data_IF_275991834594
#
_entry.id   IF_275991834594
#
_cell.length_a   1.000
_cell.length_b   1.000
_cell.length_c   1.000
_cell.angle_alpha   90.00
_cell.angle_beta   90.00
_cell.angle_gamma   90.00
#
_symmetry.space_group_name_H-M   'P 1'
#
loop_
_entity.id
_entity.type
_entity.pdbx_description
1 polymer ?
#
# COMPACT_ATOMS: atom_id res chain seq x y z
N UNK A 1 80.52 39.79 38.38
CA UNK A 1 79.73 39.52 37.75
C UNK A 1 79.17 40.35 36.85
N UNK A 2 79.12 39.55 35.33
CA UNK A 2 78.17 40.43 34.45
C UNK A 2 76.56 40.10 34.55
N UNK A 3 75.82 40.75 34.52
CA UNK A 3 74.40 40.68 34.44
C UNK A 3 74.22 40.40 33.15
N UNK A 4 73.22 39.12 32.76
CA UNK A 4 72.66 38.62 31.68
C UNK A 4 71.50 39.08 31.81
N UNK A 5 71.24 40.39 30.48
CA UNK A 5 70.15 40.75 30.14
C UNK A 5 69.07 39.71 29.88
N UNK A 6 68.20 39.81 31.25
CA UNK A 6 67.11 38.77 30.64
C UNK A 6 65.61 39.21 29.90
N UNK A 7 65.95 40.52 29.38
CA UNK A 7 65.03 40.41 27.83
C UNK A 7 65.39 40.05 26.77
N UNK A 8 66.86 40.09 26.94
CA UNK A 8 67.28 39.21 25.48
C UNK A 8 66.99 37.99 25.59
N UNK A 9 66.76 36.92 26.71
CA UNK A 9 66.63 35.76 26.54
C UNK A 9 64.94 35.46 26.72
N UNK A 10 64.28 36.41 27.33
CA UNK A 10 62.25 36.16 27.09
C UNK A 10 62.68 36.50 25.44
N UNK A 11 63.09 37.62 24.80
CA UNK A 11 62.61 37.66 23.43
C UNK A 11 62.86 36.65 22.57
N UNK A 12 64.26 35.83 22.73
CA UNK A 12 64.69 34.70 21.86
C UNK A 12 64.03 33.38 22.30
N UNK A 13 63.39 33.35 23.75
CA UNK A 13 62.34 31.93 23.97
C UNK A 13 60.76 32.28 23.38
N UNK A 14 60.35 33.56 23.60
CA UNK A 14 59.11 34.16 22.36
C UNK A 14 59.34 33.67 21.21
N UNK A 15 59.93 33.91 20.61
CA UNK A 15 60.82 33.41 19.23
C UNK A 15 60.74 32.35 18.87
N UNK A 16 61.32 31.50 19.84
CA UNK A 16 61.47 29.80 19.63
C UNK A 16 60.23 29.16 19.61
N UNK A 17 59.28 29.64 20.82
CA UNK A 17 57.87 29.20 20.91
C UNK A 17 57.21 29.61 19.95
N UNK A 18 57.18 30.60 18.84
CA UNK A 18 56.18 31.07 17.80
C UNK A 18 56.87 29.97 16.02
N UNK A 19 58.40 29.50 16.35
CA UNK A 19 58.70 28.82 15.48
C UNK A 19 58.13 27.14 15.50
N UNK A 20 58.07 27.11 16.68
CA UNK A 20 57.75 25.52 17.10
C UNK A 20 55.72 25.39 17.12
N UNK A 21 55.43 26.15 16.79
CA UNK A 21 53.98 26.18 16.43
C UNK A 21 53.15 26.03 14.76
N UNK A 22 54.04 26.12 14.22
CA UNK A 22 54.09 25.21 12.86
C UNK A 22 53.76 23.95 13.24
N UNK A 23 52.86 23.63 13.68
CA UNK A 23 52.34 21.78 13.46
C UNK A 23 52.08 22.09 11.98
N UNK A 24 52.17 21.29 11.03
CA UNK A 24 51.35 21.15 9.76
C UNK A 24 50.62 20.75 10.15
N UNK A 25 49.32 21.72 9.71
CA UNK A 25 47.55 21.63 9.80
C UNK A 25 47.27 20.82 8.80
N UNK A 26 48.26 20.70 7.63
CA UNK A 26 48.30 19.62 6.39
C UNK A 26 47.94 18.62 6.42
N UNK A 27 48.16 17.57 6.98
CA UNK A 27 48.58 16.27 7.08
C UNK A 27 47.16 15.31 8.00
N UNK A 28 46.16 16.14 8.35
CA UNK A 28 45.08 15.44 8.84
C UNK A 28 43.48 15.67 8.24
N UNK A 29 44.11 16.28 6.96
CA UNK A 29 42.89 15.57 6.25
C UNK A 29 42.23 14.18 5.68
N UNK A 30 41.51 13.84 6.18
CA UNK A 30 40.85 12.54 5.81
C UNK A 30 40.97 12.82 4.45
N UNK A 31 41.33 11.60 3.74
CA UNK A 31 41.56 11.08 2.68
C UNK A 31 39.56 11.56 2.11
N UNK A 32 39.63 12.27 0.62
CA UNK A 32 38.23 12.41 0.45
C UNK A 32 38.10 11.17 0.10
N UNK A 33 36.81 10.67 0.40
CA UNK A 33 36.13 9.18 0.36
C UNK A 33 35.33 9.77 -1.03
N UNK A 34 36.74 9.45 -1.99
CA UNK A 34 36.03 9.06 -2.95
C UNK A 34 35.02 7.83 -3.39
N UNK A 35 34.06 7.85 -3.60
CA UNK A 35 32.70 7.38 -3.44
C UNK A 35 32.99 6.76 -5.39
N UNK A 36 33.28 5.29 -5.10
CA UNK A 36 33.16 4.42 -6.00
C UNK A 36 32.16 3.33 -6.40
N UNK A 37 31.79 3.72 -7.92
CA UNK A 37 30.63 3.05 -8.57
C UNK A 37 31.07 1.34 -7.98
N UNK A 38 29.69 0.66 -7.95
CA UNK A 38 30.02 -0.72 -7.38
C UNK A 38 30.53 -1.36 -8.51
N UNK A 39 31.45 -2.15 -8.70
CA UNK A 39 31.63 -3.14 -9.69
C UNK A 39 31.09 -4.14 -10.24
N UNK A 40 30.36 -4.20 -10.78
CA UNK A 40 29.36 -4.71 -11.28
C UNK A 40 29.84 -5.91 -12.33
N UNK A 41 31.22 -6.22 -12.61
CA UNK A 41 31.86 -7.11 -13.17
C UNK A 41 31.96 -7.26 -14.77
N UNK A 42 31.56 -5.81 -15.59
CA UNK A 42 31.86 -5.80 -16.44
C UNK A 42 30.17 -5.19 -17.25
N UNK A 43 29.39 -5.87 -16.45
CA UNK A 43 27.98 -5.97 -16.73
C UNK A 43 27.00 -4.30 -16.98
N UNK A 44 26.23 -4.22 -17.96
CA UNK A 44 25.56 -3.21 -17.88
C UNK A 44 23.76 -3.25 -17.49
N UNK A 45 23.90 -2.64 -16.12
CA UNK A 45 22.19 -3.03 -15.86
C UNK A 45 21.32 -3.04 -16.84
N UNK A 46 20.06 -4.24 -16.85
CA UNK A 46 19.09 -3.82 -17.63
C UNK A 46 17.94 -3.22 -16.48
N UNK A 47 16.82 -2.13 -17.55
CA UNK A 47 15.54 -1.53 -16.32
C UNK A 47 14.96 -2.73 -16.18
N UNK A 48 13.73 -2.64 -14.97
CA UNK A 48 12.98 -3.41 -14.31
C UNK A 48 12.06 -3.78 -15.58
N UNK A 49 11.69 -2.87 -16.51
CA UNK A 49 10.40 -2.70 -17.41
C UNK A 49 11.51 -4.17 -18.45
N UNK A 50 12.49 -3.75 -19.21
CA UNK A 50 13.13 -4.58 -19.53
C UNK A 50 13.21 -6.47 -18.61
N UNK A 51 13.37 -6.68 -17.39
CA UNK A 51 13.19 -7.65 -16.98
C UNK A 51 11.58 -7.95 -17.09
N UNK A 52 10.82 -7.42 -16.48
CA UNK A 52 9.55 -7.65 -16.28
C UNK A 52 9.12 -7.88 -18.57
N UNK A 53 9.32 -7.32 -19.84
CA UNK A 53 9.11 -7.91 -20.64
C UNK A 53 9.92 -8.89 -20.95
N UNK A 54 10.45 -9.78 -20.18
CA UNK A 54 11.18 -10.94 -20.39
C UNK A 54 10.68 -11.85 -20.01
N UNK A 55 9.71 -11.46 -18.71
CA UNK A 55 8.54 -12.84 -18.32
C UNK A 55 7.82 -12.93 -19.05
N UNK A 56 7.06 -11.46 -19.21
CA UNK A 56 6.42 -11.62 -20.40
C UNK A 56 5.87 -12.40 -21.89
N UNK A 57 7.59 -12.14 -22.13
CA UNK A 57 7.64 -12.43 -23.65
C UNK A 57 7.63 -14.32 -23.42
N UNK A 58 7.88 -14.89 -22.34
CA UNK A 58 7.91 -16.30 -21.98
C UNK A 58 6.55 -16.81 -21.63
N UNK A 59 5.59 -15.64 -20.48
CA UNK A 59 4.35 -16.00 -20.56
C UNK A 59 3.46 -16.43 -22.02
N UNK A 60 4.00 -15.25 -22.63
CA UNK A 60 3.01 -15.42 -23.95
C UNK A 60 3.23 -16.33 -25.41
N UNK A 61 4.23 -16.83 -24.56
CA UNK A 61 5.16 -18.14 -25.52
C UNK A 61 4.19 -19.33 -24.68
N UNK A 62 4.37 -18.96 -23.88
CA UNK A 62 2.99 -20.07 -22.85
C UNK A 62 1.73 -20.27 -23.47
N UNK A 63 1.83 -19.17 -23.56
CA UNK A 63 -0.19 -18.78 -23.91
C UNK A 63 0.12 -19.51 -25.59
N UNK A 64 0.64 -19.28 -26.36
CA UNK A 64 0.58 -19.51 -27.66
C UNK A 64 0.86 -21.08 -27.72
N UNK A 65 1.93 -21.74 -27.01
CA UNK A 65 2.10 -22.86 -26.82
C UNK A 65 0.67 -23.73 -26.33
N UNK A 66 0.18 -23.49 -25.53
CA UNK A 66 -1.27 -23.52 -24.79
C UNK A 66 -2.95 -23.98 -26.31
N UNK A 67 -2.12 -22.61 -27.46
CA UNK A 67 -3.05 -22.42 -28.17
C UNK A 67 -4.24 -21.49 -28.24
N UNK A 68 -4.05 -21.19 -26.73
CA UNK A 68 -5.10 -19.80 -26.44
C UNK A 68 -5.31 -18.40 -27.23
N UNK A 69 -5.89 -17.81 -27.66
CA UNK A 69 -6.22 -16.32 -27.92
C UNK A 69 -6.68 -15.53 -26.62
N UNK A 70 -5.81 -14.54 -26.60
CA UNK A 70 -5.82 -13.34 -25.96
C UNK A 70 -6.93 -12.31 -26.26
N UNK A 71 -7.57 -12.55 -27.22
CA UNK A 71 -8.85 -11.88 -27.34
C UNK A 71 -10.13 -12.65 -27.52
N UNK A 72 -9.79 -14.29 -26.96
CA UNK A 72 -11.49 -14.51 -26.94
C UNK A 72 -11.12 -14.78 -25.21
N UNK A 73 -12.69 -14.35 -25.05
CA UNK A 73 -13.42 -14.84 -23.65
C UNK A 73 -13.49 -15.91 -23.74
N UNK A 74 -13.16 -16.82 -24.41
CA UNK A 74 -13.05 -18.70 -23.59
C UNK A 74 -12.22 -18.54 -23.02
N UNK A 75 -10.67 -18.08 -23.61
CA UNK A 75 -9.93 -18.69 -22.80
C UNK A 75 -9.19 -17.61 -21.64
N UNK A 76 -9.80 -16.55 -21.11
CA UNK A 76 -9.87 -15.45 -19.94
C UNK A 76 -8.95 -16.48 -19.09
N UNK A 77 -9.85 -17.24 -18.74
CA UNK A 77 -9.05 -18.06 -16.95
C UNK A 77 -8.48 -19.09 -17.43
N UNK A 78 -7.98 -19.62 -18.45
CA UNK A 78 -6.94 -20.41 -18.63
C UNK A 78 -5.63 -19.63 -18.64
N UNK A 79 -6.05 -18.25 -19.78
CA UNK A 79 -4.44 -17.40 -19.61
C UNK A 79 -4.23 -16.88 -18.55
N UNK A 80 -5.23 -16.54 -17.42
CA UNK A 80 -4.77 -16.45 -16.00
C UNK A 80 -4.36 -16.84 -15.03
N UNK A 81 -4.80 -18.34 -15.31
CA UNK A 81 -4.00 -19.45 -14.71
C UNK A 81 -2.71 -19.69 -15.09
N UNK A 82 -2.23 -19.43 -16.56
CA UNK A 82 -0.95 -19.38 -16.98
C UNK A 82 -0.37 -18.26 -16.70
N UNK A 83 -0.80 -17.09 -16.15
CA UNK A 83 0.03 -16.26 -15.83
C UNK A 83 0.46 -16.22 -14.79
N UNK A 84 -0.38 -17.02 -13.81
CA UNK A 84 -0.13 -17.32 -12.50
C UNK A 84 1.18 -18.58 -12.61
N UNK A 85 1.47 -19.32 -13.01
CA UNK A 85 2.01 -20.43 -13.25
C UNK A 85 3.27 -20.52 -14.06
N UNK A 86 3.22 -19.31 -15.08
CA UNK A 86 4.72 -19.00 -15.67
C UNK A 86 5.43 -18.48 -14.95
N UNK A 87 7.13 -19.33 -14.53
CA UNK A 87 8.26 -18.88 -13.97
C UNK A 87 9.02 -18.54 -15.52
N UNK A 88 10.05 -17.09 -15.10
CA UNK A 88 11.31 -17.00 -16.06
C UNK A 88 12.28 -16.82 -15.26
N UNK A 89 13.19 -17.76 -15.66
CA UNK A 89 14.55 -18.31 -14.76
C UNK A 89 15.70 -17.15 -15.64
N UNK A 90 16.16 -16.71 -14.67
CA UNK A 90 17.36 -15.61 -15.53
C UNK A 90 18.66 -16.85 -15.90
N UNK A 91 18.62 -17.50 -16.98
CA UNK A 91 20.29 -18.72 -17.56
C UNK A 91 21.29 -17.53 -17.16
N UNK A 92 22.55 -18.28 -16.57
CA UNK A 92 23.82 -17.34 -16.68
C UNK A 92 24.08 -17.48 -18.12
N UNK A 93 24.88 -16.13 -18.59
CA UNK A 93 25.24 -15.76 -19.76
C UNK A 93 26.65 -16.59 -20.21
N UNK A 94 26.28 -16.99 -21.35
CA UNK A 94 27.73 -18.12 -21.77
C UNK A 94 29.13 -17.04 -21.91
N UNK A 95 29.01 -15.65 -21.88
CA UNK A 95 30.39 -14.99 -21.58
C UNK A 95 30.99 -14.95 -20.47
N UNK A 96 30.40 -15.25 -19.47
CA UNK A 96 30.67 -15.69 -17.55
C UNK A 96 30.31 -13.73 -16.95
N UNK A 97 29.80 -13.29 -17.48
CA UNK A 97 29.14 -11.07 -17.94
C UNK A 97 27.99 -11.65 -16.84
N UNK A 98 27.97 -11.82 -15.61
CA UNK A 98 26.40 -11.74 -14.94
C UNK A 98 25.53 -10.41 -15.30
N UNK A 99 24.18 -11.20 -15.49
CA UNK A 99 23.18 -9.63 -15.57
C UNK A 99 22.72 -9.52 -14.51
N UNK A 100 22.81 -8.06 -14.39
CA UNK A 100 22.26 -7.49 -13.26
C UNK A 100 20.72 -6.26 -13.81
N UNK A 101 20.18 -6.36 -12.67
CA UNK A 101 18.96 -4.96 -13.23
C UNK A 101 19.19 -4.26 -11.97
N UNK A 102 18.50 -2.86 -11.98
CA UNK A 102 18.57 -1.70 -11.20
C UNK A 102 17.38 -1.70 -10.83
N UNK A 103 16.91 -1.26 -9.56
CA UNK A 103 16.16 -0.57 -8.76
C UNK A 103 16.30 0.39 -7.71
N UNK A 104 14.96 1.19 -6.99
CA UNK A 104 14.95 1.54 -6.01
C UNK A 104 14.28 1.71 -4.69
N UNK A 105 14.73 0.83 -3.74
CA UNK A 105 14.13 0.69 -2.52
C UNK A 105 13.46 1.75 -2.43
N UNK A 106 11.75 1.18 -2.20
CA UNK A 106 11.03 1.98 -1.49
C UNK A 106 10.01 1.39 -0.24
N UNK A 107 9.88 -0.31 0.14
CA UNK A 107 9.91 -0.82 1.39
C UNK A 107 10.78 -0.47 2.49
N UNK A 108 10.64 -0.59 4.13
CA UNK A 108 10.90 -0.37 5.02
C UNK A 108 10.72 -1.66 5.91
N UNK A 109 11.57 -2.66 6.37
CA UNK A 109 11.02 -3.30 7.56
C UNK A 109 11.61 -2.87 8.73
N UNK A 110 11.84 -1.98 8.68
CA UNK A 110 12.23 -0.94 10.29
C UNK A 110 10.87 -0.59 11.27
N UNK A 111 9.74 -0.83 10.95
CA UNK A 111 8.41 -0.30 11.66
C UNK A 111 7.86 -2.19 11.66
N UNK A 112 8.57 -3.29 11.34
CA UNK A 112 8.31 -4.64 11.30
C UNK A 112 7.05 -4.70 10.18
N UNK A 113 5.88 -3.84 8.92
CA UNK A 113 5.19 -4.04 8.77
C UNK A 113 5.45 -5.08 7.25
N UNK A 114 6.63 -5.05 6.78
CA UNK A 114 7.93 -5.53 5.87
C UNK A 114 8.36 -7.26 6.43
N UNK A 115 8.70 -7.81 5.73
CA UNK A 115 9.17 -9.40 6.71
C UNK A 115 9.75 -9.91 5.78
N UNK A 116 11.09 -9.65 5.42
CA UNK A 116 11.91 -10.99 4.49
C UNK A 116 11.50 -10.14 2.90
N UNK A 117 11.60 -9.58 2.55
CA UNK A 117 11.22 -8.97 1.12
C UNK A 117 11.47 -7.27 1.02
N UNK A 118 12.28 -6.82 -0.43
CA UNK A 118 12.15 -5.66 -0.64
C UNK A 118 10.99 -5.19 -1.47
N UNK A 119 10.57 -4.04 -1.69
CA UNK A 119 9.84 -3.74 -2.74
C UNK A 119 10.65 -2.45 -3.82
N UNK A 120 10.75 -2.77 -4.74
CA UNK A 120 11.78 -1.96 -5.91
C UNK A 120 10.79 -1.42 -6.78
N UNK A 121 10.98 -0.50 -7.16
CA UNK A 121 10.47 0.80 -8.63
C UNK A 121 11.65 0.97 -8.66
N UNK A 122 10.97 1.18 -10.57
CA UNK A 122 12.21 1.70 -11.83
C UNK A 122 12.71 2.97 -11.48
N UNK A 123 11.65 3.85 -11.29
CA UNK A 123 12.19 5.32 -11.14
C UNK A 123 11.99 5.75 -9.50
N UNK A 124 13.02 6.87 -8.84
CA UNK A 124 11.97 7.53 -7.87
C UNK A 124 11.34 8.11 -8.07
N UNK A 125 11.17 8.93 -9.27
CA UNK A 125 9.42 9.39 -9.63
C UNK A 125 9.02 9.51 -10.63
N UNK A 126 7.86 9.61 -10.62
CA UNK A 126 6.86 8.44 -11.95
C UNK A 126 7.26 7.27 -12.42
N UNK A 127 7.38 6.46 -11.22
CA UNK A 127 7.49 4.72 -11.67
C UNK A 127 6.75 4.36 -12.45
N UNK A 128 7.05 3.24 -13.41
CA UNK A 128 6.17 2.65 -14.28
C UNK A 128 5.71 1.07 -14.25
N UNK A 129 7.08 0.98 -12.87
CA UNK A 129 6.61 -0.71 -12.82
C UNK A 129 7.44 -0.64 -10.89
N UNK A 130 6.86 -1.73 -10.83
CA UNK A 130 7.35 -2.48 -9.31
C UNK A 130 7.96 -3.99 -9.21
N UNK A 131 8.53 -4.27 -8.31
CA UNK A 131 8.80 -5.56 -7.90
C UNK A 131 9.42 -6.39 -6.99
N UNK A 132 8.47 -7.00 -6.23
CA UNK A 132 8.83 -7.77 -4.96
C UNK A 132 10.04 -8.54 -5.48
N UNK A 133 11.05 -8.06 -4.17
CA UNK A 133 12.14 -9.05 -4.29
C UNK A 133 12.54 -10.23 -2.99
N UNK A 134 12.03 -11.34 -2.84
CA UNK A 134 12.40 -12.24 -1.78
C UNK A 134 13.42 -12.66 -1.42
N UNK A 135 13.95 -12.76 0.55
CA UNK A 135 15.05 -12.78 0.65
C UNK A 135 15.17 -13.03 1.99
N UNK A 136 15.52 -14.06 2.58
CA UNK A 136 15.38 -14.70 3.73
C UNK A 136 16.88 -13.78 4.38
N UNK A 137 16.34 -12.98 4.74
CA UNK A 137 16.90 -11.51 5.86
C UNK A 137 16.58 -10.72 6.30
N UNK A 138 16.46 -10.34 7.87
CA UNK A 138 15.95 -9.03 8.51
C UNK A 138 16.79 -9.11 9.61
N UNK A 139 16.80 -7.67 9.77
CA UNK A 139 16.47 -6.47 9.02
C UNK A 139 17.00 -5.90 7.76
N UNK A 140 16.53 -5.42 6.43
CA UNK A 140 17.31 -5.15 5.27
C UNK A 140 17.13 -3.87 5.56
N UNK A 141 16.30 -2.83 6.15
CA UNK A 141 16.28 -1.64 6.01
C UNK A 141 17.82 -0.68 6.62
N UNK A 142 18.70 -1.52 7.57
CA UNK A 142 19.83 -1.19 7.93
C UNK A 142 21.23 -1.23 6.57
N UNK A 143 20.85 -1.90 5.70
CA UNK A 143 21.73 -2.08 4.53
C UNK A 143 20.39 -1.37 2.91
N UNK A 144 19.34 -1.53 2.94
CA UNK A 144 18.68 -0.97 1.87
C UNK A 144 17.92 0.41 2.31
N UNK A 145 18.17 1.21 2.59
CA UNK A 145 17.26 2.09 3.07
C UNK A 145 16.49 2.63 1.88
N UNK A 146 15.37 3.19 2.23
CA UNK A 146 14.00 4.15 0.96
C UNK A 146 14.74 4.95 0.50
N UNK A 147 14.61 4.67 -0.83
CA UNK A 147 15.39 5.70 -2.11
C UNK A 147 16.97 4.80 -2.41
N UNK A 148 17.72 4.19 -1.44
CA UNK A 148 18.67 3.63 -1.76
C UNK A 148 18.96 2.80 -3.54
N UNK A 149 19.81 3.16 -4.19
CA UNK A 149 19.60 2.06 -5.34
C UNK A 149 19.89 1.34 -5.21
N UNK A 150 19.63 0.09 -5.85
CA UNK A 150 20.56 -1.12 -5.82
C UNK A 150 20.39 -1.87 -7.47
N UNK A 151 21.42 -2.82 -7.29
CA UNK A 151 21.89 -3.85 -8.58
C UNK A 151 21.25 -5.19 -8.20
N UNK A 152 20.21 -6.31 -8.75
CA UNK A 152 20.35 -7.14 -8.09
C UNK A 152 20.99 -8.11 -9.57
N UNK A 153 21.56 -9.30 -8.73
CA UNK A 153 22.17 -10.19 -9.66
C UNK A 153 20.87 -11.34 -10.31
N UNK A 154 20.82 -11.46 -11.40
CA UNK A 154 20.01 -12.25 -12.26
C UNK A 154 20.11 -13.51 -12.41
N UNK A 155 21.02 -13.91 -12.27
CA UNK A 155 21.59 -15.11 -12.59
C UNK A 155 21.60 -16.01 -11.37
N UNK A 156 20.46 -17.06 -12.36
CA UNK A 156 20.03 -18.41 -11.55
C UNK A 156 18.37 -17.83 -10.42
N UNK A 157 17.89 -16.50 -10.65
CA UNK A 157 17.12 -16.24 -10.09
C UNK A 157 15.96 -16.34 -10.90
N UNK A 158 14.56 -16.29 -10.94
CA UNK A 158 13.49 -16.56 -11.09
C UNK A 158 12.29 -15.33 -10.91
N UNK A 159 11.88 -14.83 -11.95
CA UNK A 159 10.77 -14.14 -11.74
C UNK A 159 9.25 -14.30 -12.48
N UNK A 160 8.26 -14.30 -11.09
CA UNK A 160 7.00 -14.48 -12.00
C UNK A 160 6.05 -13.94 -11.03
N UNK A 161 4.53 -14.21 -11.05
CA UNK A 161 3.54 -13.47 -10.13
C UNK A 161 2.97 -14.66 -9.11
N UNK A 162 3.14 -14.25 -7.60
CA UNK A 162 3.48 -14.53 -6.81
C UNK A 162 2.19 -14.00 -5.57
N UNK A 163 1.01 -14.70 -5.38
CA UNK A 163 0.35 -13.47 -4.69
C UNK A 163 -0.68 -12.34 -5.32
N UNK A 164 -0.54 -12.53 -6.97
CA UNK A 164 -0.96 -11.80 -7.73
C UNK A 164 0.11 -10.60 -7.95
N UNK A 165 1.13 -10.31 -7.53
CA UNK A 165 2.35 -9.60 -7.77
C UNK A 165 3.39 -10.16 -8.23
N UNK A 166 4.48 -9.15 -9.39
CA UNK A 166 4.97 -9.96 -9.89
C UNK A 166 6.59 -9.74 -8.79
N UNK A 167 7.37 -10.71 -8.43
CA UNK A 167 7.94 -11.34 -7.23
C UNK A 167 9.50 -11.61 -8.36
N UNK A 168 10.57 -12.16 -7.68
CA UNK A 168 11.51 -12.26 -7.97
C UNK A 168 12.13 -12.70 -6.61
N UNK A 169 12.91 -13.99 -6.62
CA UNK A 169 13.61 -15.04 -5.84
C UNK A 169 14.51 -16.33 -6.61
N UNK A 170 14.05 -17.34 -5.97
CA UNK A 170 14.74 -18.29 -6.31
C UNK A 170 13.66 -19.59 -6.80
N UNK A 171 13.96 -20.21 -7.63
CA UNK A 171 12.82 -21.25 -8.08
C UNK A 171 12.67 -21.95 -6.80
N UNK A 172 12.00 -22.86 -6.23
CA UNK A 172 11.32 -23.53 -6.12
C UNK A 172 10.16 -24.39 -6.09
N UNK A 173 10.05 -25.56 -6.50
CA UNK A 173 9.29 -26.33 -7.53
C UNK A 173 9.17 -25.28 -8.29
N UNK A 174 7.43 -25.03 -8.23
CA UNK A 174 7.23 -24.16 -9.15
C UNK A 174 6.77 -22.49 -8.56
N UNK A 175 6.91 -22.58 -7.37
CA UNK A 175 7.21 -21.01 -6.79
C UNK A 175 8.52 -20.48 -6.64
N UNK A 176 8.27 -18.84 -6.90
CA UNK A 176 9.30 -18.17 -6.37
C UNK A 176 9.90 -18.13 -5.06
N UNK A 177 10.72 -18.60 -4.08
CA UNK A 177 11.16 -18.47 -2.86
C UNK A 177 12.09 -17.21 -2.58
N UNK A 178 12.66 -17.17 -0.70
CA UNK A 178 13.26 -16.53 -0.58
C UNK A 178 14.60 -16.65 -1.58
N UNK A 179 15.47 -16.04 -1.76
CA UNK A 179 16.87 -15.68 -1.65
C UNK A 179 17.47 -16.14 -0.45
N UNK A 180 18.64 -16.76 0.04
CA UNK A 180 19.02 -17.50 0.89
C UNK A 180 20.04 -16.02 1.44
N UNK A 181 19.86 -15.95 3.05
CA UNK A 181 20.89 -15.16 3.56
C UNK A 181 21.98 -14.57 3.12
N UNK A 182 22.82 -16.00 2.89
CA UNK A 182 24.21 -16.19 2.28
C UNK A 182 24.93 -15.67 1.17
N UNK A 183 23.54 -15.35 0.31
CA UNK A 183 23.72 -15.34 -1.03
C UNK A 183 23.30 -13.55 -1.37
N UNK A 184 23.26 -13.03 0.08
CA UNK A 184 22.64 -11.48 0.42
C UNK A 184 23.36 -10.54 -0.59
N UNK A 185 24.81 -10.64 -0.39
CA UNK A 185 25.75 -9.59 -0.61
C UNK A 185 26.49 -9.77 -2.18
N UNK A 186 26.21 -11.75 -2.61
CA UNK A 186 26.62 -11.31 -3.74
C UNK A 186 25.52 -11.01 -5.31
N UNK A 187 24.34 -11.15 -4.41
CA UNK A 187 22.97 -11.11 -5.63
C UNK A 187 22.33 -9.56 -4.98
N UNK A 188 22.82 -8.86 -3.83
CA UNK A 188 22.67 -7.49 -4.07
C UNK A 188 23.40 -6.55 -3.74
N UNK A 189 24.06 -5.30 -4.71
CA UNK A 189 25.02 -4.83 -5.25
C UNK A 189 24.24 -3.66 -4.59
N UNK A 190 25.20 -2.70 -3.68
CA UNK A 190 24.32 -1.46 -3.71
C UNK A 190 25.04 -0.11 -3.97
N UNK A 191 23.72 0.95 -4.71
CA UNK A 191 24.68 1.97 -5.65
C UNK A 191 24.88 3.24 -4.40
N UNK A 192 25.77 3.73 -4.17
CA UNK A 192 25.75 5.18 -3.05
C UNK A 192 24.78 6.12 -3.60
N UNK A 193 23.79 6.06 -4.76
CA UNK A 193 22.88 6.44 -5.16
C UNK A 193 21.52 6.38 -3.54
N UNK A 194 21.15 7.33 -3.01
CA UNK A 194 20.33 7.54 -1.99
C UNK A 194 19.21 8.49 -2.78
N UNK A 195 18.09 8.29 -3.71
CA UNK A 195 17.50 9.12 -4.34
C UNK A 195 16.53 9.29 -3.20
N UNK A 196 15.82 10.67 -3.09
CA UNK A 196 14.81 10.79 -2.60
C UNK A 196 13.26 10.55 -3.34
N UNK A 197 12.40 9.50 -2.80
CA UNK A 197 11.09 9.06 -3.68
C UNK A 197 10.06 9.95 -3.56
N UNK A 198 9.63 10.27 -4.60
CA UNK A 198 8.42 10.61 -5.06
C UNK A 198 7.19 10.04 -5.40
N UNK A 199 5.99 9.86 -4.36
CA UNK A 199 5.10 8.93 -4.52
C UNK A 199 4.28 9.66 -6.10
N UNK A 200 3.96 8.53 -6.82
CA UNK A 200 2.56 8.41 -7.85
C UNK A 200 1.37 8.88 -6.80
N UNK A 201 1.23 9.79 -7.44
CA UNK A 201 -0.20 10.71 -7.12
C UNK A 201 -1.80 9.17 -7.36
N UNK A 202 -1.95 8.85 -7.02
CA UNK A 202 -3.72 8.17 -8.09
C UNK A 202 -4.36 7.58 -7.34
N UNK A 203 -5.38 7.41 -7.35
CA UNK A 203 -6.72 7.53 -7.14
C UNK A 203 -7.62 5.70 -6.77
N UNK A 204 -8.65 5.16 -5.72
CA UNK A 204 -8.47 3.85 -5.81
C UNK A 204 -9.06 3.36 -6.94
N UNK A 205 -9.50 4.15 -7.91
CA UNK A 205 -9.93 3.75 -9.55
C UNK A 205 -8.46 3.29 -10.59
N UNK A 206 -7.69 4.07 -9.98
CA UNK A 206 -6.71 3.62 -11.01
C UNK A 206 -6.06 2.46 -10.62
N UNK A 207 -6.34 1.87 -9.69
CA UNK A 207 -5.63 0.33 -8.95
C UNK A 207 -5.87 -0.33 -10.03
N UNK A 208 -4.53 -1.01 -10.75
CA UNK A 208 -4.38 -2.06 -11.71
C UNK A 208 -3.05 -2.90 -11.38
N UNK A 209 -2.99 -4.29 -12.04
CA UNK A 209 -1.61 -5.04 -11.51
C UNK A 209 -0.52 -4.22 -12.27
N UNK A 210 -0.68 -3.46 -13.29
CA UNK A 210 0.18 -2.77 -13.61
C UNK A 210 1.18 -1.88 -12.86
N UNK A 211 -0.03 -1.32 -11.78
CA UNK A 211 1.09 -0.60 -10.80
C UNK A 211 1.12 -0.97 -9.25
N UNK A 212 0.80 -2.18 -8.83
CA UNK A 212 1.28 -3.32 -8.05
C UNK A 212 3.00 -2.65 -7.86
N UNK A 213 3.74 -2.87 -6.38
CA UNK A 213 4.87 -3.06 -5.85
C UNK A 213 5.38 -1.72 -6.16
N UNK A 214 4.19 -0.29 -6.35
CA UNK A 214 4.58 1.03 -6.29
C UNK A 214 4.30 1.68 -4.96
N UNK A 215 5.50 3.47 -4.44
CA UNK A 215 5.45 3.80 -3.77
C UNK A 215 4.18 5.18 -4.42
N UNK A 216 2.62 4.79 -3.66
CA UNK A 216 1.96 5.51 -4.51
C UNK A 216 1.54 6.38 -3.16
N UNK A 217 0.23 8.22 -3.76
CA UNK A 217 -0.03 8.59 -2.73
C UNK A 217 -1.36 8.55 -3.16
N UNK A 218 -2.10 8.86 -2.04
CA UNK A 218 -3.28 8.60 -2.66
C UNK A 218 -4.45 9.97 -1.60
N UNK A 219 -4.73 11.49 -1.94
CA UNK A 219 -5.17 11.99 -1.58
C UNK A 219 -6.81 12.08 -0.69
N UNK A 220 -7.23 13.33 -0.42
CA UNK A 220 -8.46 12.93 0.15
C UNK A 220 -9.25 11.60 0.78
N UNK A 221 -8.58 11.11 1.87
CA UNK A 221 -9.07 9.82 2.25
C UNK A 221 -9.52 9.56 4.00
N UNK A 222 -10.04 9.16 4.47
CA UNK A 222 -10.45 8.42 5.88
C UNK A 222 -10.23 7.11 5.97
N UNK A 223 -10.56 6.52 7.23
CA UNK A 223 -10.82 5.68 7.99
C UNK A 223 -12.45 5.53 8.39
N UNK A 224 -13.42 4.87 7.73
CA UNK A 224 -14.39 4.53 8.24
C UNK A 224 -15.07 4.98 9.57
N UNK A 225 -16.06 5.86 9.94
CA UNK A 225 -16.15 6.55 11.03
C UNK A 225 -16.71 5.67 12.03
N UNK A 226 -17.26 4.04 11.33
CA UNK A 226 -17.43 3.30 13.04
C UNK A 226 -16.11 2.36 13.39
N UNK A 227 -15.17 2.58 12.46
CA UNK A 227 -13.88 1.91 12.99
C UNK A 227 -13.25 3.10 14.22
N UNK A 228 -13.19 4.20 13.73
CA UNK A 228 -12.13 5.38 14.28
C UNK A 228 -13.38 6.14 15.46
N UNK A 229 -14.31 6.53 15.34
CA UNK A 229 -15.24 7.07 16.30
C UNK A 229 -16.06 6.98 17.14
N UNK A 230 -16.56 5.42 16.67
CA UNK A 230 -17.40 4.43 17.56
C UNK A 230 -16.67 3.28 18.12
N UNK A 231 -15.66 2.84 17.44
CA UNK A 231 -15.00 1.30 18.45
C UNK A 231 -13.61 1.69 18.87
N UNK A 232 -12.90 3.24 17.70
CA UNK A 232 -11.72 3.53 18.71
C UNK A 232 -10.47 2.08 18.21
N UNK A 233 -10.76 1.79 16.73
CA UNK A 233 -9.67 0.03 16.53
C UNK A 233 -8.17 0.53 16.02
N UNK A 234 -7.71 -0.12 16.39
CA UNK A 234 -6.40 0.10 16.44
C UNK A 234 -5.85 -0.36 15.01
N UNK A 235 -4.54 -0.24 14.45
CA UNK A 235 -4.22 -0.44 13.26
C UNK A 235 -4.08 -2.38 13.06
N UNK A 236 -3.63 -3.13 13.92
CA UNK A 236 -3.09 -4.50 13.91
C UNK A 236 -3.65 -4.91 15.31
N UNK A 237 -3.88 -4.75 16.00
CA UNK A 237 -4.02 -5.71 17.22
C UNK A 237 -5.50 -5.57 17.92
N UNK A 238 -6.53 -5.64 17.39
CA UNK A 238 -7.81 -6.25 17.55
C UNK A 238 -7.83 -8.01 17.50
N UNK A 239 -9.20 -8.75 18.63
CA UNK A 239 -8.68 -10.20 18.65
C UNK A 239 -8.86 -10.94 17.94
N UNK A 240 -9.55 -10.46 17.00
CA UNK A 240 -9.62 -11.26 15.31
C UNK A 240 -8.39 -10.83 14.46
N UNK A 241 -7.31 -10.04 14.90
CA UNK A 241 -6.25 -9.92 14.10
C UNK A 241 -5.45 -10.96 13.78
N UNK A 242 -5.45 -11.88 12.99
CA UNK A 242 -4.15 -13.24 13.40
C UNK A 242 -3.01 -13.01 12.77
N UNK A 243 -2.90 -12.66 10.94
CA UNK A 243 -1.20 -12.32 10.40
C UNK A 243 -1.40 -10.68 10.45
N UNK A 244 -2.39 -10.43 10.28
CA UNK A 244 -2.59 -8.95 9.56
C UNK A 244 -3.70 -8.40 10.32
N UNK A 245 -4.20 -7.36 10.36
CA UNK A 245 -5.33 -6.50 10.72
C UNK A 245 -5.00 -5.54 9.31
N UNK A 246 -6.70 -5.76 8.69
CA UNK A 246 -7.24 -5.06 7.83
C UNK A 246 -8.20 -3.82 7.94
N UNK A 247 -7.88 -2.69 7.72
CA UNK A 247 -9.02 -1.68 7.85
C UNK A 247 -9.54 -0.81 6.72
N UNK A 248 -10.84 -0.52 6.49
CA UNK A 248 -11.12 -0.06 5.29
C UNK A 248 -10.47 1.88 5.48
N UNK A 249 -10.45 2.33 4.25
CA UNK A 249 -9.93 3.41 4.07
C UNK A 249 -11.11 3.98 2.64
N UNK A 250 -11.65 5.13 2.95
CA UNK A 250 -12.61 5.47 2.18
C UNK A 250 -12.01 6.81 1.33
N UNK A 251 -12.58 6.66 0.26
CA UNK A 251 -12.51 8.15 -0.68
C UNK A 251 -13.13 9.22 -0.53
N UNK A 252 -12.97 10.67 0.16
CA UNK A 252 -14.32 11.86 0.18
C UNK A 252 -14.27 12.11 -1.27
N UNK A 253 -13.84 11.89 -2.30
CA UNK A 253 -14.12 12.79 -3.16
C UNK A 253 -15.01 11.58 -4.50
N UNK A 254 -15.01 10.38 -3.78
CA UNK A 254 -15.95 8.91 -4.31
C UNK A 254 -16.92 8.01 -3.54
N UNK A 255 -17.59 7.29 -3.96
CA UNK A 255 -17.54 6.00 -3.07
C UNK A 255 -16.23 4.64 -2.87
N UNK A 256 -15.93 4.96 -3.53
CA UNK A 256 -14.37 4.27 -3.41
C UNK A 256 -13.94 4.05 -2.32
N UNK A 257 -13.59 2.35 -1.84
CA UNK A 257 -12.98 2.23 -0.74
C UNK A 257 -11.65 1.26 -1.13
N UNK A 258 -10.58 1.29 -0.21
CA UNK A 258 -9.82 0.35 -0.31
C UNK A 258 -8.98 -0.27 1.20
N UNK A 259 -8.69 -1.55 1.15
CA UNK A 259 -7.73 -1.87 2.01
C UNK A 259 -6.50 -1.64 2.53
N UNK A 260 -6.46 -1.20 3.54
CA UNK A 260 -4.87 -1.08 4.20
C UNK A 260 -4.30 -1.69 4.97
N UNK A 261 -3.02 -2.68 4.83
CA UNK A 261 -2.94 -4.04 5.72
C UNK A 261 -1.99 -3.43 6.70
N UNK A 262 -1.83 -3.85 7.80
CA UNK A 262 -1.14 -3.88 8.60
C UNK A 262 -0.53 -5.26 9.29
N UNK A 263 0.40 -5.56 9.55
CA UNK A 263 1.30 -6.70 10.08
C UNK A 263 1.05 -6.73 11.77
N UNK A 264 0.54 -7.94 12.00
CA UNK A 264 0.66 -8.06 13.63
C UNK A 264 2.39 -8.03 14.28
N UNK A 265 2.88 -7.99 13.70
CA UNK A 265 4.19 -7.67 14.22
C UNK A 265 4.94 -6.37 13.91
N UNK A 266 4.05 -5.78 13.04
CA UNK A 266 4.67 -4.05 13.28
C UNK A 266 4.39 -3.80 14.40
N UNK A 267 5.38 -2.76 14.92
CA UNK A 267 5.32 -1.69 15.98
C UNK A 267 4.77 -1.11 16.52
N UNK A 268 3.66 -1.01 15.28
CA UNK A 268 2.91 0.59 15.32
C UNK A 268 1.31 -0.36 15.53
N UNK A 269 1.14 -1.31 15.13
CA UNK A 269 -0.18 -2.30 15.34
C UNK A 269 -1.19 -1.91 16.05
N UNK A 270 -0.07 -1.54 17.73
CA UNK A 270 -1.38 -1.09 18.92
C UNK A 270 -2.05 0.39 18.84
N UNK A 271 -1.86 1.13 18.10
CA UNK A 271 -1.84 2.57 17.35
C UNK A 271 -3.17 2.97 17.15
N UNK A 272 -4.01 3.75 17.65
CA UNK A 272 -5.40 3.93 17.34
C UNK A 272 -5.00 4.27 15.81
N UNK A 273 -6.19 4.09 14.93
CA UNK A 273 -6.43 4.87 13.99
C UNK A 273 -6.34 6.29 13.89
N UNK A 274 -6.01 7.00 12.45
CA UNK A 274 -6.29 8.33 12.72
C UNK A 274 -7.68 8.74 12.65
N UNK A 275 -8.92 9.33 13.26
CA UNK A 275 -9.95 10.09 13.16
C UNK A 275 -9.99 11.18 12.39
N UNK A 276 -9.06 11.57 11.56
CA UNK A 276 -8.98 12.97 10.85
C UNK A 276 -9.14 12.25 8.92
N UNK A 277 -9.44 13.60 8.25
CA UNK A 277 -9.38 12.98 7.27
C UNK A 277 -7.51 13.43 6.38
N UNK A 278 -7.17 12.71 5.29
CA UNK A 278 -5.79 13.09 4.92
C UNK A 278 -5.38 12.40 3.54
N UNK A 279 -3.91 12.12 3.83
CA UNK A 279 -3.48 11.57 2.72
C UNK A 279 -2.90 10.16 3.38
N UNK A 280 -3.16 9.61 2.33
CA UNK A 280 -2.26 7.92 2.41
C UNK A 280 -0.69 7.57 1.19
N UNK A 281 0.68 7.48 1.65
CA UNK A 281 1.23 7.50 1.54
C UNK A 281 1.94 5.96 1.31
N UNK A 282 2.06 5.00 0.72
CA UNK A 282 2.86 3.81 0.52
C UNK A 282 2.77 2.90 -0.42
N UNK A 283 2.47 1.89 0.06
CA UNK A 283 2.64 0.51 -1.49
C UNK A 283 1.40 0.10 -1.88
N UNK A 284 0.91 0.39 -2.54
CA UNK A 284 0.02 -0.74 -3.87
C UNK A 284 0.53 -2.15 -3.44
N UNK A 285 -0.21 -2.87 -3.75
CA UNK A 285 -0.11 -4.39 -3.43
C UNK A 285 -1.48 -4.88 -3.72
N UNK A 286 -1.25 -6.62 -3.21
CA UNK A 286 -2.30 -7.42 -3.24
C UNK A 286 -2.29 -8.06 -2.28
N UNK A 287 -3.49 -8.87 -1.68
CA UNK A 287 -3.53 -9.38 -0.75
C UNK A 287 -3.09 -10.64 -0.54
N UNK A 288 -3.00 -11.81 0.61
CA UNK A 288 -2.05 -12.98 0.31
C UNK A 288 -2.61 -14.07 -0.96
N UNK A 289 -4.40 -13.91 -1.08
CA UNK A 289 -5.01 -14.48 -2.11
C UNK A 289 -4.42 -14.00 -4.07
N UNK A 290 -3.95 -12.59 -3.87
CA UNK A 290 -3.51 -12.55 -4.83
C UNK A 290 -5.02 -11.43 -5.60
N UNK A 291 -6.32 -11.61 -5.25
CA UNK A 291 -7.56 -11.32 -5.82
C UNK A 291 -7.85 -10.08 -5.36
N UNK A 292 -7.20 -9.43 -4.19
CA UNK A 292 -7.61 -7.93 -4.01
C UNK A 292 -6.66 -7.01 -3.80
N UNK A 293 -6.59 -5.74 -3.96
CA UNK A 293 -5.96 -4.91 -3.83
C UNK A 293 -5.60 -4.11 -2.77
N UNK A 294 -4.32 -4.19 -1.90
CA UNK A 294 -4.25 -3.80 -0.47
C UNK A 294 -3.13 -2.87 -0.34
N UNK A 295 -3.46 -2.19 0.47
CA UNK A 295 -2.77 -0.48 0.76
C UNK A 295 -1.57 -1.20 2.04
N UNK A 296 -0.29 -0.90 1.95
CA UNK A 296 0.76 -1.26 3.08
C UNK A 296 1.61 0.07 2.97
N UNK A 297 1.82 0.42 4.90
CA UNK A 297 2.72 1.26 5.24
C UNK A 297 3.81 1.01 4.86
N UNK A 298 5.16 1.73 5.15
CA UNK A 298 6.48 1.21 5.80
C UNK A 298 6.41 1.71 7.00
N UNK A 299 5.52 2.77 7.58
CA UNK A 299 5.63 3.01 9.05
C UNK A 299 4.44 4.24 9.14
N UNK A 300 3.93 4.91 9.97
CA UNK A 300 2.76 5.42 10.53
C UNK A 300 2.96 7.27 10.11
N UNK A 301 3.80 7.11 9.26
CA UNK A 301 4.14 8.88 9.16
C UNK A 301 3.69 8.66 7.78
N UNK A 302 3.25 7.59 7.04
CA UNK A 302 2.53 7.37 5.18
C UNK A 302 0.94 8.26 5.65
N UNK A 303 0.99 8.26 6.77
CA UNK A 303 -0.34 8.59 7.25
C UNK A 303 -0.61 10.21 7.43
N UNK A 304 -0.74 11.27 6.68
CA UNK A 304 -0.52 12.55 6.84
C UNK A 304 -2.19 12.82 7.25
N UNK A 305 -2.99 12.88 8.28
CA UNK A 305 -4.02 13.00 8.54
C UNK A 305 -3.73 14.32 9.47
N UNK A 306 -4.29 14.79 8.86
CA UNK A 306 -4.36 16.75 9.63
C UNK A 306 -6.03 17.73 9.50
N UNK A 307 -6.43 16.83 8.42
CA UNK A 307 -7.94 17.59 8.19
C UNK A 307 -8.62 17.43 9.41
N UNK A 308 -9.62 18.15 10.18
CA UNK A 308 -10.14 17.64 11.31
C UNK A 308 -11.53 17.47 10.44
N UNK A 309 -12.08 17.74 9.01
CA UNK A 309 -13.58 17.78 8.13
C UNK A 309 -13.35 16.73 7.64
N UNK A 310 -14.16 15.55 8.36
CA UNK A 310 -14.29 14.35 7.83
C UNK A 310 -15.33 14.77 6.56
N UNK A 311 -15.31 13.60 5.79
CA UNK A 311 -16.77 13.32 4.76
C UNK A 311 -17.76 12.46 4.95
N UNK A 312 -17.94 12.06 6.31
CA UNK A 312 -18.85 10.91 6.42
C UNK A 312 -20.19 11.59 5.63
N UNK A 313 -21.26 10.14 5.37
CA UNK A 313 -22.13 10.66 5.02
C UNK A 313 -23.06 11.09 6.19
N UNK A 314 -24.29 12.14 5.94
CA UNK A 314 -25.31 13.00 6.85
C UNK A 314 -26.26 11.54 7.14
N UNK A 315 -25.71 11.66 8.76
CA UNK A 315 -26.64 10.58 8.91
C UNK A 315 -27.82 11.92 9.92
N UNK A 316 -28.97 11.62 9.57
CA UNK A 316 -30.08 12.56 10.13
C UNK A 316 -29.60 12.27 11.86
N UNK A 317 -29.41 12.59 13.09
CA UNK A 317 -29.76 12.08 13.81
C UNK A 317 -30.77 12.95 14.92
N UNK A 318 -31.63 12.69 15.52
CA UNK A 318 -32.56 12.82 16.01
C UNK A 318 -32.09 13.41 17.52
N UNK A 319 -30.81 14.19 17.79
CA UNK A 319 -30.55 14.36 19.22
C UNK A 319 -31.27 15.28 20.28
N UNK A 320 -32.48 15.66 19.61
CA UNK A 320 -33.01 16.45 20.85
C UNK A 320 -34.57 16.02 21.40
N UNK A 321 -35.18 16.55 22.38
CA UNK A 321 -36.38 15.56 22.63
C UNK A 321 -37.58 16.34 21.70
N UNK A 322 -37.47 15.31 20.67
CA UNK A 322 -38.52 15.21 18.98
C UNK A 322 -39.25 14.88 19.32
N UNK A 323 -40.39 14.73 18.74
CA UNK A 323 -41.77 14.31 19.43
C UNK A 323 -42.74 15.45 19.96
N UNK A 324 -44.17 15.40 19.30
CA UNK A 324 -45.49 15.80 19.97
C UNK A 324 -46.08 15.05 20.80
N UNK A 325 -47.16 15.43 21.48
CA UNK A 325 -48.16 14.13 22.19
C UNK A 325 -48.78 13.35 20.90
N UNK A 326 -48.51 13.47 19.54
CA UNK A 326 -49.21 13.30 18.19
C UNK A 326 -48.00 12.77 17.46
N UNK A 327 -48.08 11.07 17.21
CA UNK A 327 -47.19 10.49 16.39
C UNK A 327 -48.36 10.53 14.75
N UNK A 328 -47.71 11.52 14.07
CA UNK A 328 -48.30 11.63 12.35
C UNK A 328 -48.47 10.46 11.19
N UNK A 329 -46.82 9.65 11.50
CA UNK A 329 -46.93 8.55 11.30
C UNK A 329 -45.56 7.74 11.59
N UNK A 330 -45.57 6.55 11.62
CA UNK A 330 -44.85 5.69 12.03
C UNK A 330 -44.71 4.62 11.61
N UNK A 331 -43.41 3.59 11.29
CA UNK A 331 -43.21 3.08 10.48
C UNK A 331 -41.77 2.20 11.49
N UNK A 332 -41.92 1.15 12.36
CA UNK A 332 -40.77 -0.12 12.61
C UNK A 332 -40.63 -1.24 11.97
N UNK A 333 -41.39 -1.69 10.63
CA UNK A 333 -40.75 -2.67 9.93
C UNK A 333 -40.94 -4.10 10.66
N UNK A 334 -41.93 -3.87 11.89
CA UNK A 334 -41.92 -4.61 12.87
C UNK A 334 -43.09 -5.77 12.32
N UNK A 335 -43.37 -7.35 11.79
CA UNK A 335 -44.44 -7.98 11.88
C UNK A 335 -44.87 -7.71 10.62
N UNK A 336 -44.12 -6.95 9.53
CA UNK A 336 -44.44 -6.63 8.12
C UNK A 336 -43.43 -7.40 6.88
N UNK A 337 -44.37 -7.62 6.06
CA UNK A 337 -43.71 -7.93 4.73
C UNK A 337 -43.85 -7.07 3.44
N UNK A 338 -42.37 -6.55 2.80
CA UNK A 338 -42.48 -5.09 1.68
C UNK A 338 -43.62 -5.22 1.32
N UNK A 339 -44.57 -6.48 1.04
CA UNK A 339 -45.57 -6.73 0.00
C UNK A 339 -46.84 -5.73 0.56
N UNK A 340 -46.79 -6.04 2.04
CA UNK A 340 -47.63 -5.37 2.19
C UNK A 340 -47.61 -3.92 2.59
N UNK A 341 -46.48 -3.39 2.75
CA UNK A 341 -45.98 -1.99 2.72
C UNK A 341 -46.29 -1.56 1.39
N UNK A 342 -45.81 -2.00 0.31
CA UNK A 342 -46.42 -1.39 -1.03
C UNK A 342 -47.81 -1.61 -1.71
N UNK A 343 -48.72 -2.89 -0.45
CA UNK A 343 -49.93 -2.60 -1.22
C UNK A 343 -50.58 -1.92 0.08
N UNK A 344 -50.09 -0.70 0.90
CA UNK A 344 -50.14 0.20 1.89
C UNK A 344 -49.70 1.18 1.29
N UNK A 345 -49.15 1.24 -0.16
CA UNK A 345 -49.31 2.81 -0.69
C UNK A 345 -47.66 3.34 -0.54
N UNK A 346 -46.77 1.86 -0.39
CA UNK A 346 -44.68 2.26 -0.55
C UNK A 346 -44.92 2.24 -1.78
N UNK A 347 -43.73 2.69 -2.08
CA UNK A 347 -43.35 2.66 -3.41
C UNK A 347 -42.14 1.86 -3.07
N UNK A 348 -41.66 0.63 -3.68
CA UNK A 348 -40.23 -0.09 -3.54
C UNK A 348 -40.27 -0.40 -5.06
N UNK A 349 -39.18 0.46 -5.75
CA UNK A 349 -38.34 0.27 -6.86
C UNK A 349 -36.97 0.57 -7.01
N UNK A 350 -35.95 -1.06 -7.61
CA UNK A 350 -34.96 -0.44 -8.46
C UNK A 350 -35.42 0.41 -9.49
N UNK A 351 -34.82 1.81 -9.41
CA UNK A 351 -34.34 2.78 -10.67
C UNK A 351 -33.36 2.36 -11.39
N UNK A 352 -32.07 1.60 -11.42
CA UNK A 352 -31.73 0.71 -12.34
C UNK A 352 -32.14 -0.07 -13.15
N UNK A 353 -33.09 -0.73 -12.99
CA UNK A 353 -33.87 -1.36 -14.03
C UNK A 353 -34.05 -2.75 -14.13
N UNK A 354 -32.77 -2.99 -12.41
CA UNK A 354 -32.75 -4.64 -11.99
C UNK A 354 -34.19 -4.77 -11.28
N UNK A 355 -33.77 -5.79 -10.88
CA UNK A 355 -34.19 -6.79 -9.47
C UNK A 355 -34.09 -6.76 -7.87
N UNK A 356 -33.01 -6.06 -8.01
CA UNK A 356 -32.30 -5.29 -6.28
C UNK A 356 -33.45 -4.58 -5.98
N UNK A 357 -34.13 -4.89 -4.93
CA UNK A 357 -35.07 -3.95 -4.21
C UNK A 357 -35.19 -3.78 -2.45
N UNK A 358 -35.65 -3.34 -2.08
CA UNK A 358 -35.96 -3.65 -0.46
C UNK A 358 -36.99 -4.64 -0.26
N UNK A 359 -36.77 -5.52 0.86
CA UNK A 359 -37.24 -6.67 2.01
C UNK A 359 -37.06 -6.29 3.32
N UNK A 360 -38.27 -6.95 3.78
CA UNK A 360 -38.04 -6.89 5.61
C UNK A 360 -37.33 -8.26 5.97
N UNK A 361 -36.14 -7.53 6.69
CA UNK A 361 -34.90 -8.54 7.02
C UNK A 361 -35.24 -9.05 8.59
N UNK A 362 -35.11 -9.38 9.36
CA UNK A 362 -34.95 -9.87 10.88
C UNK A 362 -33.36 -10.36 11.81
N UNK A 363 -33.31 -9.77 11.95
CA UNK A 363 -31.85 -10.10 13.29
C UNK A 363 -32.26 -9.70 14.60
N UNK A 364 -32.12 -10.77 15.54
CA UNK A 364 -32.11 -10.57 17.35
C UNK A 364 -33.63 -10.42 17.32
N UNK A 365 -34.65 -10.83 16.85
CA UNK A 365 -36.21 -10.24 17.35
C UNK A 365 -36.57 -9.23 17.19
N UNK A 366 -35.79 -8.37 16.28
CA UNK A 366 -36.15 -7.13 15.34
C UNK A 366 -35.85 -6.97 13.74
N UNK A 367 -37.29 -6.49 13.41
CA UNK A 367 -37.30 -6.29 11.32
C UNK A 367 -36.52 -4.88 11.51
N UNK A 368 -36.17 -5.12 10.32
CA UNK A 368 -35.74 -4.11 9.72
C UNK A 368 -36.11 -3.77 7.96
N UNK A 369 -36.38 -2.68 7.42
CA UNK A 369 -36.14 -2.72 5.96
C UNK A 369 -34.50 -2.98 6.01
N UNK A 370 -34.32 -3.80 4.80
CA UNK A 370 -33.32 -4.51 4.16
C UNK A 370 -33.13 -4.22 2.54
N UNK A 371 -31.77 -3.83 1.80
CA UNK A 371 -31.53 -4.11 0.84
C UNK A 371 -30.15 -5.30 0.96
N UNK A 372 -29.47 -5.48 0.07
CA UNK A 372 -28.63 -6.47 -0.21
C UNK A 372 -28.20 -6.67 -2.15
N UNK A 373 -27.28 -6.21 -2.58
CA UNK A 373 -26.67 -6.61 -3.64
C UNK A 373 -25.99 -8.12 -3.69
N UNK A 374 -25.70 -8.44 -2.75
CA UNK A 374 -25.61 -9.95 -2.43
C UNK A 374 -25.88 -11.08 -3.17
N UNK A 375 -25.36 -11.74 -4.23
CA UNK A 375 -25.77 -12.73 -4.91
C UNK A 375 -27.02 -12.08 -5.84
N UNK A 376 -26.81 -10.61 -6.17
CA UNK A 376 -27.96 -10.34 -7.55
C UNK A 376 -27.49 -10.10 -8.55
N UNK A 377 -26.24 -11.09 -8.74
CA UNK A 377 -25.83 -10.57 -10.48
C UNK A 377 -25.81 -9.39 -10.88
N UNK A 378 -26.03 -8.03 -10.29
CA UNK A 378 -26.08 -6.56 -10.62
C UNK A 378 -24.94 -5.56 -10.22
N UNK A 379 -23.73 -5.58 -11.42
CA UNK A 379 -22.38 -4.63 -10.93
C UNK A 379 -22.91 -3.21 -10.59
N UNK A 380 -24.29 -2.54 -10.65
CA UNK A 380 -25.07 -1.41 -9.81
C UNK A 380 -25.90 -1.50 -9.55
N UNK A 381 -26.77 -1.14 -8.47
CA UNK A 381 -27.71 -1.01 -8.05
C UNK A 381 -28.29 0.28 -7.40
N UNK A 382 -29.60 0.61 -8.20
CA UNK A 382 -29.89 2.01 -6.85
C UNK A 382 -31.83 1.72 -6.59
N UNK A 383 -32.02 1.48 -5.38
CA UNK A 383 -33.25 1.40 -4.99
C UNK A 383 -33.95 2.09 -3.98
N UNK A 384 -35.15 2.17 -4.44
CA UNK A 384 -35.72 3.50 -3.50
C UNK A 384 -36.75 2.67 -2.82
N UNK A 385 -36.83 2.81 -1.43
CA UNK A 385 -38.22 2.49 -0.59
C UNK A 385 -38.57 3.66 -0.28
N UNK A 386 -39.69 4.24 -0.43
CA UNK A 386 -40.42 5.43 -0.69
C UNK A 386 -41.93 5.27 -0.06
N UNK A 387 -42.12 6.03 1.34
CA UNK A 387 -43.46 6.26 2.00
C UNK A 387 -44.81 6.43 1.37
N UNK A 388 -45.63 6.42 1.74
CA UNK A 388 -47.10 6.37 0.59
C UNK A 388 -47.17 8.33 1.13
N UNK A 389 -47.50 9.05 0.77
CA UNK A 389 -48.03 10.43 1.00
C UNK A 389 -48.67 10.66 2.64
N UNK A 390 -47.76 11.34 3.04
CA UNK A 390 -47.88 12.03 4.51
C UNK A 390 -48.77 12.72 4.90
N UNK A 391 -49.70 13.10 5.16
CA UNK A 391 -51.01 14.69 5.55
C UNK A 391 -50.19 14.97 6.93
N UNK A 392 -50.07 16.03 6.21
CA UNK A 392 -49.05 17.40 7.68
C UNK A 392 -50.22 18.77 7.72
N UNK A 393 -51.65 18.45 7.03
CA UNK A 393 -52.48 19.73 6.68
C UNK A 393 -53.16 19.79 8.02
N UNK A 394 -53.24 19.33 9.12
CA UNK A 394 -53.90 19.16 10.18
C UNK A 394 -52.49 19.23 11.35
N UNK A 395 -51.42 19.30 11.39
CA UNK A 395 -50.48 19.83 11.90
C UNK A 395 -49.69 20.88 12.00
N UNK A 396 -48.97 21.29 12.90
CA UNK A 396 -47.14 22.20 12.54
C UNK A 396 -46.24 21.94 13.72
N UNK A 397 -44.82 22.36 13.26
CA UNK A 397 -43.87 22.42 13.65
C UNK A 397 -44.01 20.29 13.95
N UNK A 398 -43.29 19.55 12.63
CA UNK A 398 -43.34 18.57 12.78
C UNK A 398 -42.21 18.47 12.64
N UNK A 399 -41.43 17.12 13.42
CA UNK A 399 -39.88 16.47 14.02
C UNK A 399 -39.86 15.50 13.59
N UNK A 400 -38.90 14.58 12.87
CA UNK A 400 -38.41 13.10 13.02
C UNK A 400 -38.13 13.22 14.53
N UNK A 401 -38.64 12.08 14.62
CA UNK A 401 -38.38 11.53 16.17
C UNK A 401 -37.40 9.66 16.05
#
# INVERSE_FOLDING_TARGET
>A
MNSINLKTIFSVLVLAVLMTACVQDDDFNTPALEAEAPDLQGSTPITLDSAYNIWEQTFRGAVDDAGLDFDSNFDTEAIEALRLSTKHTFEANDTGVPQFMSGYVVSSDKAGNFFEELILQDKPENPTRGIRLLIDVNPLFISYEMGRKVFIKLDGLSMGVENGVITLGVLSGDEVDNIPSFSQAETIVRSEEVATITPLEITFADFTDAITNIYVRIVNVQFNRNDVLSTSLSFAAEPNDEFDGERTLESCDSDATAIIRTSTFADFKGLNLPTQRGNFEGILTKNFFGDTFNLVLNDPTGLVFDNEERCDPIVLECTGSSGGSTTIFEEDFTGSDINNLVAAGWVNVNVTGGDVDYFVGGFGGNDYAQITGFNSDETSYEAWLVTPEIDFDASTLEELS
#
